data_IF_337289680836
#
_entry.id   IF_337289680836
#
_cell.length_a   1.000
_cell.length_b   1.000
_cell.length_c   1.000
_cell.angle_alpha   90.00
_cell.angle_beta   90.00
_cell.angle_gamma   90.00
#
_symmetry.space_group_name_H-M   'P 1'
#
loop_
_entity.id
_entity.type
_entity.pdbx_description
1 polymer ?
#
# COMPACT_ATOMS: atom_id res chain seq x y z
N UNK A 1 -1.55 22.22 -10.46
CA UNK A 1 -1.08 22.35 -9.50
C UNK A 1 -0.14 23.38 -9.29
N UNK A 2 0.65 24.46 -8.62
CA UNK A 2 1.87 25.03 -9.18
C UNK A 2 2.79 25.16 -7.32
N UNK A 3 4.01 24.48 -8.12
CA UNK A 3 5.03 23.87 -6.75
C UNK A 3 5.82 25.21 -6.63
N UNK A 4 5.94 25.53 -4.82
CA UNK A 4 6.27 26.74 -5.14
C UNK A 4 7.75 26.57 -4.13
N UNK A 5 8.81 27.88 -4.72
CA UNK A 5 10.13 28.11 -4.42
C UNK A 5 10.00 28.74 -2.98
N UNK A 6 8.80 29.18 -1.89
CA UNK A 6 8.91 29.78 -0.89
C UNK A 6 10.63 29.61 -0.26
N UNK A 7 10.40 28.59 0.02
CA UNK A 7 11.20 28.02 0.95
C UNK A 7 12.86 28.15 0.83
N UNK A 8 13.15 28.20 -0.77
CA UNK A 8 14.65 28.48 -1.28
C UNK A 8 15.07 29.73 -1.43
N UNK A 9 13.90 30.76 -2.02
CA UNK A 9 13.73 32.03 -1.99
C UNK A 9 13.92 32.81 -0.49
N UNK A 10 13.47 32.35 0.45
CA UNK A 10 13.39 32.89 1.57
C UNK A 10 14.90 32.56 2.34
N UNK A 11 15.40 31.10 1.93
CA UNK A 11 17.22 30.67 2.40
C UNK A 11 17.52 31.82 1.52
N UNK A 12 17.99 31.81 0.20
CA UNK A 12 18.65 32.38 -0.26
C UNK A 12 18.66 33.95 -0.04
N UNK A 13 18.09 34.46 0.60
CA UNK A 13 17.42 36.03 1.06
C UNK A 13 17.90 35.83 2.29
N UNK A 14 18.02 35.21 3.19
CA UNK A 14 18.11 35.08 4.37
C UNK A 14 16.97 36.15 5.05
N UNK A 15 15.51 35.56 4.66
CA UNK A 15 14.41 36.25 5.34
C UNK A 15 13.42 34.90 6.44
N UNK A 16 13.75 35.67 7.57
CA UNK A 16 12.72 34.62 8.74
C UNK A 16 11.65 34.96 8.29
N UNK A 17 10.12 34.25 8.66
CA UNK A 17 8.74 33.98 8.96
C UNK A 17 8.39 35.43 9.61
N UNK A 18 8.91 35.91 10.42
CA UNK A 18 8.63 37.04 11.08
C UNK A 18 9.05 37.91 10.35
N UNK A 19 10.11 37.77 9.21
CA UNK A 19 10.32 39.11 8.55
C UNK A 19 9.31 39.52 7.61
N UNK A 20 9.48 38.03 6.69
CA UNK A 20 8.17 38.40 6.06
C UNK A 20 6.81 38.95 5.98
N UNK A 21 6.71 38.23 7.46
CA UNK A 21 4.94 38.60 7.92
C UNK A 21 4.63 39.85 8.65
N UNK A 22 5.81 40.43 8.68
CA UNK A 22 5.84 41.80 9.28
C UNK A 22 5.44 42.94 7.93
N UNK A 23 6.40 42.67 7.22
CA UNK A 23 6.66 43.68 5.38
C UNK A 23 5.67 42.82 4.83
N UNK A 24 4.46 41.91 4.80
CA UNK A 24 3.86 41.88 4.09
C UNK A 24 2.25 41.66 5.07
N UNK A 25 1.23 41.39 4.46
CA UNK A 25 -0.01 41.40 5.22
C UNK A 25 -0.36 39.73 5.21
N UNK A 26 0.35 38.81 4.68
CA UNK A 26 0.54 37.50 4.95
C UNK A 26 0.55 36.76 6.73
N UNK A 27 -0.53 36.04 7.04
CA UNK A 27 0.23 35.95 8.35
C UNK A 27 1.22 34.75 8.21
N UNK A 28 1.88 34.51 9.45
CA UNK A 28 3.01 33.96 9.79
C UNK A 28 2.74 32.37 9.82
N UNK A 29 1.44 31.55 9.59
CA UNK A 29 1.25 30.80 10.09
C UNK A 29 0.80 30.12 8.36
N UNK A 30 0.50 31.37 7.85
CA UNK A 30 0.03 30.58 6.41
C UNK A 30 1.49 30.48 5.40
N UNK A 31 2.57 31.95 5.90
CA UNK A 31 3.69 31.59 5.36
C UNK A 31 4.51 30.22 5.78
N UNK A 32 3.99 29.77 6.69
CA UNK A 32 4.39 28.59 7.46
C UNK A 32 3.83 27.10 6.85
N UNK A 33 2.82 27.35 6.30
CA UNK A 33 2.21 26.49 5.76
C UNK A 33 2.57 26.35 4.27
N UNK A 34 2.90 27.26 3.54
CA UNK A 34 3.20 27.33 1.91
C UNK A 34 4.97 27.82 2.30
N UNK A 35 5.36 27.69 3.00
CA UNK A 35 7.14 27.46 3.66
C UNK A 35 7.42 25.84 3.68
N UNK A 36 6.66 24.76 3.86
CA UNK A 36 6.91 23.74 4.66
C UNK A 36 6.54 22.58 3.91
N UNK A 37 4.78 23.23 2.81
CA UNK A 37 4.58 22.51 1.69
C UNK A 37 4.41 23.22 0.74
N UNK A 38 5.24 22.72 -0.57
CA UNK A 38 5.55 23.25 -1.39
C UNK A 38 4.38 23.28 -2.78
N UNK A 39 3.58 22.29 -2.22
CA UNK A 39 2.39 22.11 -3.04
C UNK A 39 1.07 22.72 -2.21
N UNK A 40 1.48 23.64 -0.77
CA UNK A 40 0.18 24.31 -0.81
C UNK A 40 -0.85 25.18 -1.88
N UNK A 41 -1.93 25.28 -0.98
CA UNK A 41 -3.00 26.22 -2.38
C UNK A 41 -2.52 27.75 -2.26
N UNK A 42 -2.37 28.52 -2.70
CA UNK A 42 -1.79 29.55 -2.48
C UNK A 42 -3.34 30.63 -3.28
N UNK A 43 -3.49 31.57 -2.79
CA UNK A 43 -4.68 32.40 -2.86
C UNK A 43 -3.67 33.44 -4.05
N UNK A 44 -4.18 33.78 -5.37
CA UNK A 44 -3.94 34.94 -5.61
C UNK A 44 -3.24 36.45 -5.39
N UNK A 45 -3.83 36.40 -4.19
CA UNK A 45 -3.28 37.63 -3.48
C UNK A 45 -2.10 37.55 -2.98
N UNK A 46 -2.18 36.36 -1.92
CA UNK A 46 -0.69 35.69 -1.49
C UNK A 46 0.22 35.44 -2.71
N UNK A 47 -0.45 35.43 -3.40
CA UNK A 47 1.22 34.92 -4.56
C UNK A 47 1.74 36.21 -5.11
N UNK A 48 0.69 37.18 -5.62
CA UNK A 48 0.95 38.62 -5.93
C UNK A 48 2.43 38.77 -5.08
N UNK A 49 1.56 39.63 -3.27
CA UNK A 49 2.50 39.91 -2.36
C UNK A 49 3.99 38.88 -2.59
N UNK A 50 3.65 37.96 -2.41
CA UNK A 50 4.83 37.24 -2.20
C UNK A 50 6.28 37.62 -3.96
N UNK A 51 5.47 37.36 -5.01
CA UNK A 51 6.10 37.61 -6.31
C UNK A 51 6.26 39.24 -6.02
N UNK A 52 5.97 40.18 -5.67
CA UNK A 52 6.43 41.83 -5.68
C UNK A 52 7.59 41.72 -4.63
N UNK A 53 7.17 41.19 -3.20
CA UNK A 53 7.67 41.35 -2.01
C UNK A 53 9.38 41.02 -2.46
N UNK A 54 9.25 39.72 -3.19
CA UNK A 54 10.82 38.92 -3.96
C UNK A 54 11.21 39.50 -5.03
N UNK A 55 10.69 40.31 -5.83
CA UNK A 55 10.94 41.35 -7.73
C UNK A 55 10.80 39.51 -8.16
N UNK A 56 10.58 38.81 -8.13
CA UNK A 56 10.69 37.95 -8.87
C UNK A 56 9.36 37.31 -9.92
N UNK A 57 9.55 36.69 -11.14
CA UNK A 57 8.12 36.85 -11.58
C UNK A 57 7.57 35.52 -11.49
N UNK A 58 6.41 35.02 -11.94
CA UNK A 58 5.53 33.94 -12.13
C UNK A 58 6.34 32.44 -11.92
N UNK A 59 7.18 32.56 -13.22
CA UNK A 59 7.78 31.47 -13.34
C UNK A 59 9.48 31.03 -12.85
N UNK A 60 9.44 32.16 -11.72
CA UNK A 60 10.68 32.53 -10.97
C UNK A 60 10.47 31.56 -9.62
N UNK A 61 9.23 31.97 -8.95
CA UNK A 61 8.83 31.45 -8.04
C UNK A 61 8.49 30.64 -7.86
N UNK A 62 7.89 29.85 -8.50
CA UNK A 62 7.55 28.35 -9.59
C UNK A 62 7.33 27.45 -9.98
N UNK A 63 6.95 26.50 -10.32
CA UNK A 63 6.19 25.85 -12.02
C UNK A 63 4.79 25.16 -11.59
N UNK A 64 4.26 25.16 -12.85
CA UNK A 64 3.14 24.16 -12.78
C UNK A 64 3.43 22.70 -13.20
N UNK A 65 3.28 22.06 -11.72
CA UNK A 65 2.76 20.46 -12.48
C UNK A 65 1.76 19.83 -12.24
N UNK A 66 1.50 18.30 -13.07
CA UNK A 66 0.71 17.89 -13.07
C UNK A 66 0.42 17.19 -11.88
N UNK A 67 -0.82 16.79 -11.00
CA UNK A 67 -0.79 15.80 -10.16
C UNK A 67 0.38 14.41 -10.13
N UNK A 68 0.39 13.62 -10.86
CA UNK A 68 1.52 12.76 -11.33
C UNK A 68 2.74 13.51 -10.91
N UNK A 69 3.02 14.37 -11.66
CA UNK A 69 4.70 14.71 -10.97
C UNK A 69 4.26 15.84 -9.79
N UNK A 70 3.17 16.38 -8.94
CA UNK A 70 3.58 16.57 -7.85
C UNK A 70 3.64 15.26 -6.99
N UNK A 71 3.10 14.34 -7.25
CA UNK A 71 3.08 12.96 -6.10
C UNK A 71 4.49 12.09 -6.90
N UNK A 72 5.38 12.53 -8.40
CA UNK A 72 6.72 12.00 -8.08
C UNK A 72 7.10 12.95 -7.24
N UNK A 73 7.47 13.90 -7.26
CA UNK A 73 8.28 14.61 -6.09
C UNK A 73 8.20 14.20 -4.65
N UNK A 74 6.63 14.17 -4.48
CA UNK A 74 6.69 14.07 -2.88
C UNK A 74 7.46 12.25 -2.58
N UNK A 75 8.25 11.54 -3.33
CA UNK A 75 7.81 9.91 -3.40
C UNK A 75 9.63 9.47 -2.48
N UNK A 76 10.65 10.72 -3.50
CA UNK A 76 12.18 10.76 -2.39
C UNK A 76 11.42 10.41 -1.09
N UNK A 77 11.87 11.37 -1.18
CA UNK A 77 10.86 11.84 0.81
C UNK A 77 10.39 11.10 1.90
N UNK A 78 9.73 10.01 0.75
CA UNK A 78 8.77 8.62 1.79
C UNK A 78 9.61 7.55 1.00
N UNK A 79 10.86 7.68 0.59
CA UNK A 79 11.38 6.26 0.06
C UNK A 79 12.16 5.55 1.30
N UNK A 80 12.77 4.64 0.63
CA UNK A 80 13.14 3.64 1.88
C UNK A 80 14.55 3.70 2.56
N UNK A 81 14.79 5.27 2.92
CA UNK A 81 15.87 5.62 3.01
C UNK A 81 16.66 5.48 4.24
N UNK A 82 18.12 5.35 4.85
CA UNK A 82 18.15 5.61 6.54
C UNK A 82 16.82 6.09 7.16
N UNK A 83 16.19 6.70 7.27
CA UNK A 83 15.34 7.43 8.21
C UNK A 83 14.24 6.68 8.47
N UNK A 84 13.96 6.24 7.19
CA UNK A 84 12.49 5.60 6.89
C UNK A 84 13.03 4.01 7.73
N UNK A 85 14.24 3.61 7.06
CA UNK A 85 14.38 2.33 7.43
C UNK A 85 14.53 1.94 9.31
N UNK A 86 15.23 3.22 9.89
CA UNK A 86 14.97 2.99 11.42
C UNK A 86 13.51 3.28 11.68
N UNK A 87 12.85 4.14 11.06
CA UNK A 87 11.61 3.87 11.80
C UNK A 87 10.56 2.80 11.86
N UNK A 88 10.49 1.89 10.35
CA UNK A 88 10.27 0.80 10.59
C UNK A 88 10.75 -0.16 11.39
N UNK A 89 12.20 -0.07 11.14
CA UNK A 89 13.04 -1.11 12.39
C UNK A 89 12.47 -1.35 13.49
N UNK A 90 11.70 0.77 14.12
CA UNK A 90 11.33 0.57 15.76
C UNK A 90 10.13 0.00 15.42
N UNK A 91 9.17 0.04 14.89
CA UNK A 91 7.70 -0.53 14.78
C UNK A 91 7.94 -2.10 14.86
N UNK A 92 8.67 -2.68 14.24
CA UNK A 92 8.61 -4.21 14.58
C UNK A 92 9.15 -4.51 15.71
N UNK A 93 10.44 -3.89 15.82
CA UNK A 93 11.27 -4.49 17.15
C UNK A 93 10.44 -3.89 18.48
N UNK A 94 9.55 -3.38 18.34
CA UNK A 94 9.05 -2.47 19.63
C UNK A 94 7.57 -3.40 19.67
N UNK A 95 6.99 -3.78 18.70
CA UNK A 95 5.81 -4.13 18.75
C UNK A 95 5.76 -5.49 18.65
N UNK A 96 6.58 -6.04 17.66
CA UNK A 96 6.56 -7.68 17.37
C UNK A 96 8.14 -8.31 18.11
N UNK A 97 9.07 -7.68 18.49
CA UNK A 97 9.91 -7.95 19.00
C UNK A 97 10.99 -8.98 17.73
N UNK A 98 10.71 -8.48 16.58
CA UNK A 98 11.46 -8.83 15.77
C UNK A 98 13.09 -7.74 15.40
N UNK A 99 13.99 -8.60 14.62
CA UNK A 99 14.71 -7.46 14.00
C UNK A 99 14.87 -7.87 12.49
N UNK A 100 14.95 -7.03 11.42
CA UNK A 100 15.33 -7.84 10.12
C UNK A 100 16.23 -6.96 9.00
N UNK A 101 16.41 -7.51 8.51
CA UNK A 101 17.87 -6.95 7.10
C UNK A 101 17.06 -6.28 6.01
N UNK A 102 17.00 -5.39 5.61
CA UNK A 102 16.51 -4.17 4.66
C UNK A 102 17.61 -4.32 3.58
N UNK A 103 16.87 -4.40 2.47
CA UNK A 103 18.26 -4.53 0.84
C UNK A 103 16.98 -2.87 0.60
N UNK A 104 16.92 -1.87 0.53
CA UNK A 104 16.49 -0.76 -0.72
C UNK A 104 16.99 -0.70 -1.90
N UNK A 105 16.25 -0.78 -3.36
CA UNK A 105 16.92 -0.81 -4.33
C UNK A 105 16.05 0.23 -5.40
N UNK A 106 16.16 0.70 -6.24
CA UNK A 106 15.46 1.50 -7.69
C UNK A 106 14.92 3.15 -7.02
N UNK A 107 16.54 3.49 -6.65
CA UNK A 107 16.17 4.91 -6.09
C UNK A 107 15.67 5.10 -4.61
N UNK A 108 15.22 4.07 -3.65
CA UNK A 108 14.89 4.06 -2.59
C UNK A 108 13.61 3.73 -2.63
N UNK A 109 12.72 3.55 -4.02
CA UNK A 109 11.62 3.13 -4.39
C UNK A 109 10.66 1.98 -3.58
N UNK A 110 11.97 0.36 -3.96
CA UNK A 110 11.76 -0.82 -3.49
C UNK A 110 12.39 -1.35 -2.31
N UNK A 111 12.07 -2.16 -1.53
CA UNK A 111 12.43 -3.06 -0.54
C UNK A 111 12.46 -3.93 -0.74
N UNK A 112 13.69 -5.07 -0.31
CA UNK A 112 13.49 -6.00 -0.23
C UNK A 112 13.57 -6.71 1.71
N UNK A 113 12.61 -6.97 2.10
CA UNK A 113 12.57 -7.32 3.38
C UNK A 113 13.31 -8.82 3.99
N UNK A 114 13.81 -9.10 4.77
CA UNK A 114 13.92 -10.55 5.25
C UNK A 114 14.33 -10.37 7.22
N UNK A 115 13.95 -11.62 8.28
CA UNK A 115 13.59 -11.32 8.85
C UNK A 115 15.19 -11.94 9.40
N UNK A 116 16.15 -11.73 10.13
CA UNK A 116 16.82 -11.62 10.82
C UNK A 116 17.18 -13.19 11.67
N UNK A 117 17.94 -13.87 11.53
CA UNK A 117 17.95 -15.41 11.83
C UNK A 117 17.70 -15.80 13.03
N UNK A 118 17.62 -14.88 14.34
CA UNK A 118 17.07 -15.11 15.26
C UNK A 118 15.94 -15.76 16.19
N UNK A 119 14.90 -15.31 14.85
CA UNK A 119 13.57 -15.68 15.34
C UNK A 119 13.38 -17.30 15.25
N UNK A 120 13.23 -18.02 16.08
CA UNK A 120 13.35 -19.36 16.27
C UNK A 120 12.38 -20.18 15.42
N UNK A 121 11.27 -19.75 15.71
CA UNK A 121 10.02 -20.40 14.88
C UNK A 121 9.25 -20.37 13.99
N UNK A 122 9.55 -19.38 13.04
CA UNK A 122 9.53 -18.47 11.83
C UNK A 122 10.48 -17.32 11.06
N UNK A 123 10.24 -17.55 9.79
CA UNK A 123 11.21 -17.17 9.01
C UNK A 123 9.74 -15.76 8.12
N UNK A 124 10.64 -14.76 7.30
CA UNK A 124 9.78 -14.13 6.40
C UNK A 124 10.93 -13.57 5.44
N UNK A 125 10.18 -12.83 3.99
CA UNK A 125 11.29 -12.72 3.33
C UNK A 125 9.71 -11.93 2.65
N UNK A 126 9.85 -10.83 2.10
CA UNK A 126 9.01 -10.09 1.34
C UNK A 126 9.74 -8.88 0.41
N UNK A 127 8.83 -8.25 -0.34
CA UNK A 127 9.30 -7.42 -0.99
C UNK A 127 7.84 -6.10 -0.93
N UNK A 128 8.39 -4.81 -0.91
CA UNK A 128 7.18 -4.01 -0.78
C UNK A 128 7.92 -2.57 -2.21
N UNK A 129 6.96 -1.88 -2.48
CA UNK A 129 7.76 -0.76 -3.11
C UNK A 129 6.72 0.35 -3.08
N UNK A 130 7.04 1.86 -2.84
CA UNK A 130 6.57 3.28 -3.24
C UNK A 130 6.23 3.24 -4.58
N UNK A 131 4.99 3.87 -4.82
CA UNK A 131 4.52 4.71 -5.87
C UNK A 131 3.46 5.37 -5.80
N UNK A 132 2.69 6.15 -7.15
CA UNK A 132 1.85 6.60 -7.14
C UNK A 132 0.69 5.98 -7.78
N UNK A 133 -0.43 6.17 -7.84
CA UNK A 133 -2.02 5.71 -8.57
C UNK A 133 -3.12 7.21 -8.30
N UNK A 134 -4.12 6.37 -9.40
CA UNK A 134 -4.99 7.63 -9.37
C UNK A 134 -5.65 8.13 -7.84
N UNK A 135 -5.60 7.07 -7.12
CA UNK A 135 -6.20 7.38 -6.01
C UNK A 135 -4.94 7.94 -4.71
N UNK A 136 -3.31 8.22 -5.25
CA UNK A 136 -2.65 9.14 -4.37
C UNK A 136 -1.34 8.73 -4.40
N UNK A 137 -0.70 8.33 -2.89
CA UNK A 137 0.19 7.95 -2.52
C UNK A 137 0.50 6.23 -2.20
N UNK A 138 1.10 5.87 -2.64
CA UNK A 138 0.95 3.88 -2.57
C UNK A 138 1.35 3.61 -2.07
N UNK A 139 1.85 2.61 -0.71
CA UNK A 139 2.52 1.82 -0.46
C UNK A 139 2.18 0.45 -0.26
N UNK A 140 2.78 -0.62 -1.78
CA UNK A 140 2.57 -1.31 -2.06
C UNK A 140 3.09 -2.72 -1.46
N UNK A 141 2.77 -3.57 -1.00
CA UNK A 141 3.45 -5.04 -0.51
C UNK A 141 3.37 -5.99 -1.50
N UNK A 142 4.05 -5.84 -2.46
CA UNK A 142 4.35 -6.85 -3.48
C UNK A 142 4.80 -8.03 -3.53
N UNK A 143 5.06 -8.27 -2.15
CA UNK A 143 4.98 -9.90 -1.89
C UNK A 143 5.24 -10.22 -0.51
N UNK A 144 4.57 -10.94 0.49
CA UNK A 144 5.42 -10.97 1.94
C UNK A 144 4.96 -12.39 2.88
N UNK A 145 5.93 -13.51 2.50
CA UNK A 145 6.19 -14.55 2.49
C UNK A 145 6.54 -15.03 4.34
N UNK A 146 5.42 -16.07 5.09
CA UNK A 146 5.91 -16.44 6.27
C UNK A 146 6.15 -17.86 5.76
N UNK A 147 7.54 -18.45 6.40
CA UNK A 147 7.69 -19.68 6.30
C UNK A 147 7.85 -20.10 7.86
N UNK A 148 7.25 -21.39 8.32
CA UNK A 148 7.75 -22.45 8.86
C UNK A 148 8.69 -22.89 9.48
N UNK A 149 9.88 -22.47 10.54
CA UNK A 149 11.28 -22.83 10.68
C UNK A 149 11.33 -24.37 11.89
N UNK A 150 10.38 -24.35 12.93
CA UNK A 150 10.02 -25.01 13.99
C UNK A 150 9.12 -26.20 13.78
N UNK A 151 9.81 -27.51 14.59
CA UNK A 151 8.52 -28.75 15.19
C UNK A 151 8.10 -27.90 15.94
N UNK A 152 8.01 -26.92 16.90
CA UNK A 152 7.51 -26.40 18.17
C UNK A 152 6.38 -25.07 17.25
N UNK A 153 5.72 -25.44 16.63
CA UNK A 153 5.15 -24.61 15.96
C UNK A 153 3.59 -24.40 16.31
N UNK A 154 2.97 -22.73 16.40
CA UNK A 154 1.63 -22.50 17.35
C UNK A 154 0.86 -21.80 15.77
N UNK A 155 -0.32 -22.33 15.16
CA UNK A 155 -0.70 -21.69 14.61
C UNK A 155 -1.31 -20.17 14.93
N UNK A 156 -1.91 -19.93 16.05
CA UNK A 156 -1.93 -19.15 16.82
C UNK A 156 -1.35 -17.92 16.91
N UNK A 157 0.23 -18.11 17.05
CA UNK A 157 0.80 -16.96 17.50
C UNK A 157 1.56 -16.62 15.80
N UNK A 158 1.87 -17.80 15.10
CA UNK A 158 2.00 -17.38 13.97
C UNK A 158 0.84 -16.21 12.86
N UNK A 159 -0.30 -16.65 13.19
CA UNK A 159 -1.75 -16.07 12.56
C UNK A 159 -1.71 -14.63 13.11
N UNK A 160 -1.98 -14.65 14.57
CA UNK A 160 -1.33 -13.28 15.10
C UNK A 160 0.13 -12.60 14.90
N UNK A 161 1.27 -13.15 14.56
CA UNK A 161 2.03 -12.53 14.28
C UNK A 161 2.24 -11.45 12.95
N UNK A 162 1.44 -12.30 11.52
CA UNK A 162 1.21 -12.27 10.23
C UNK A 162 0.21 -10.78 10.39
N UNK A 163 -0.81 -11.03 11.23
CA UNK A 163 -1.25 -9.81 11.29
C UNK A 163 -1.28 -8.67 11.55
N UNK A 164 -0.43 -9.18 13.20
CA UNK A 164 0.15 -7.66 14.01
C UNK A 164 1.48 -6.93 12.79
N UNK A 165 2.46 -8.04 12.04
CA UNK A 165 3.09 -7.08 11.09
C UNK A 165 2.30 -6.11 10.05
N UNK A 166 1.23 -6.88 8.95
CA UNK A 166 0.67 -6.15 8.15
C UNK A 166 0.39 -4.54 9.12
N UNK A 167 -0.09 -4.64 10.24
CA UNK A 167 -1.00 -4.03 10.89
C UNK A 167 0.52 -2.62 11.38
N UNK A 168 1.68 -3.08 11.69
CA UNK A 168 2.55 -2.36 11.34
C UNK A 168 3.01 -1.67 10.48
N UNK A 169 3.06 -2.50 9.11
CA UNK A 169 2.98 -1.84 7.83
C UNK A 169 2.10 -0.71 7.85
N UNK A 170 0.67 -0.76 8.24
CA UNK A 170 -0.46 0.08 8.04
C UNK A 170 -0.08 1.48 8.74
N UNK A 171 0.34 1.43 10.08
CA UNK A 171 1.04 2.20 10.48
C UNK A 171 2.27 3.14 9.63
N UNK A 172 3.20 2.35 9.82
CA UNK A 172 4.07 2.92 8.93
C UNK A 172 3.95 4.50 7.77
N UNK A 173 2.55 3.14 7.03
CA UNK A 173 2.33 3.78 5.71
C UNK A 173 1.56 5.12 5.72
N UNK A 174 0.68 5.02 7.05
CA UNK A 174 0.25 6.16 7.73
C UNK A 174 0.70 6.78 8.41
N UNK A 175 1.72 7.26 9.05
CA UNK A 175 2.67 7.84 9.48
C UNK A 175 3.70 9.18 8.32
N UNK A 176 3.97 7.94 7.46
CA UNK A 176 5.08 8.38 5.96
C UNK A 176 3.45 9.42 5.54
N UNK A 177 2.71 9.22 5.14
CA UNK A 177 1.58 9.86 4.69
C UNK A 177 1.02 9.53 3.46
N UNK A 178 1.37 7.88 3.24
CA UNK A 178 0.52 7.55 1.68
C UNK A 178 -0.58 7.50 2.00
N UNK A 179 -1.53 7.12 0.93
CA UNK A 179 -2.93 7.23 0.80
C UNK A 179 -3.78 6.66 1.28
N UNK A 180 -2.74 5.13 0.49
CA UNK A 180 -3.21 3.82 0.44
C UNK A 180 -2.38 2.78 0.99
N UNK A 181 -2.86 1.65 1.53
CA UNK A 181 -1.98 0.76 1.25
C UNK A 181 -2.50 -0.84 0.52
N UNK A 182 -1.80 -1.05 -0.65
CA UNK A 182 -2.10 -2.17 -1.44
C UNK A 182 -1.34 -3.78 -1.22
N UNK A 183 -1.78 -5.10 -0.84
CA UNK A 183 -1.20 -6.07 -1.27
C UNK A 183 -1.52 -6.94 -2.08
N UNK A 184 -0.65 -7.46 -2.35
CA UNK A 184 -0.38 -8.08 -3.65
C UNK A 184 -0.58 -10.07 -3.54
N UNK A 185 -1.76 -10.43 -3.77
CA UNK A 185 -1.93 -12.02 -3.26
C UNK A 185 -1.81 -12.73 -4.76
N UNK A 186 -1.03 -13.24 -5.01
CA UNK A 186 -0.98 -14.24 -5.71
C UNK A 186 -1.71 -15.52 -6.21
N UNK A 187 -2.15 -16.18 -7.31
CA UNK A 187 -2.51 -17.31 -7.34
C UNK A 187 -1.35 -18.72 -7.16
N UNK A 188 -1.68 -19.88 -6.72
CA UNK A 188 -0.64 -21.22 -5.96
C UNK A 188 -1.05 -22.44 -7.20
N UNK A 189 0.22 -23.06 -7.68
CA UNK A 189 0.27 -24.17 -7.82
C UNK A 189 -0.54 -25.36 -7.15
N UNK A 190 -1.78 -26.25 -7.06
CA UNK A 190 -2.27 -26.69 -6.62
C UNK A 190 -1.38 -28.02 -6.88
N UNK A 191 -0.79 -28.70 -6.02
CA UNK A 191 0.34 -30.26 -6.77
C UNK A 191 -0.56 -31.23 -6.66
N UNK A 192 -1.91 -31.19 -6.32
CA UNK A 192 -2.32 -32.76 -5.79
C UNK A 192 -3.54 -32.26 -7.49
N UNK A 193 -4.00 -31.40 -7.63
CA UNK A 193 -4.84 -31.39 -9.10
C UNK A 193 -3.99 -30.49 -10.02
N UNK A 194 -2.63 -29.96 -10.36
CA UNK A 194 -1.92 -29.89 -11.11
C UNK A 194 -2.10 -28.79 -11.87
N UNK A 195 -2.88 -27.64 -10.75
CA UNK A 195 -3.67 -26.67 -11.35
C UNK A 195 -3.47 -25.12 -10.60
N UNK A 196 -3.23 -24.06 -11.55
CA UNK A 196 -2.90 -22.54 -10.73
C UNK A 196 -4.59 -22.77 -10.13
N UNK A 197 -4.44 -22.17 -8.93
CA UNK A 197 -5.76 -21.99 -8.21
C UNK A 197 -5.26 -20.56 -7.18
N UNK A 198 -6.60 -19.53 -7.89
CA UNK A 198 -6.87 -18.38 -6.66
C UNK A 198 -7.38 -18.39 -5.75
N UNK A 199 -6.65 -18.13 -4.70
CA UNK A 199 -6.25 -18.43 -2.99
C UNK A 199 -7.90 -17.92 -3.03
N UNK A 200 -8.57 -18.41 -2.10
CA UNK A 200 -10.42 -18.18 -1.47
C UNK A 200 -10.22 -17.87 0.23
N UNK A 201 -11.03 -17.30 0.60
CA UNK A 201 -11.30 -17.03 2.11
C UNK A 201 -11.50 -18.17 2.42
N UNK A 202 -10.39 -19.28 3.75
CA UNK A 202 -11.15 -20.52 4.23
C UNK A 202 -11.42 -19.87 5.79
N UNK A 203 -11.79 -20.91 6.51
CA UNK A 203 -12.26 -20.50 7.60
C UNK A 203 -11.01 -21.08 8.45
N UNK A 204 -10.94 -20.41 9.68
CA UNK A 204 -9.89 -20.44 10.88
C UNK A 204 -8.91 -22.13 11.01
N UNK A 205 -10.17 -22.60 11.09
CA UNK A 205 -10.22 -24.11 11.78
C UNK A 205 -9.53 -25.09 10.84
N UNK A 206 -9.71 -24.75 9.32
CA UNK A 206 -9.12 -25.21 8.10
C UNK A 206 -8.05 -25.19 7.81
N UNK A 207 -8.24 -23.64 7.83
CA UNK A 207 -6.32 -22.98 8.08
C UNK A 207 -5.67 -23.94 8.78
N UNK A 208 -5.93 -23.66 9.97
CA UNK A 208 -4.92 -24.28 10.99
C UNK A 208 -4.67 -25.59 10.73
N UNK A 209 -5.66 -26.37 10.46
CA UNK A 209 -5.38 -28.04 10.20
C UNK A 209 -4.43 -28.04 9.10
N UNK A 210 -4.42 -27.09 7.96
CA UNK A 210 -3.38 -27.21 6.82
C UNK A 210 -2.21 -26.75 7.43
N UNK A 211 -2.05 -25.49 7.70
CA UNK A 211 -0.99 -25.06 8.45
C UNK A 211 -0.19 -25.99 9.11
N UNK A 212 -0.72 -26.43 10.07
CA UNK A 212 -0.36 -27.32 11.11
C UNK A 212 0.22 -28.23 10.69
N UNK A 213 -0.62 -29.18 9.69
CA UNK A 213 -0.50 -30.77 10.11
C UNK A 213 0.18 -31.20 8.52
N UNK A 214 0.42 -30.26 7.10
CA UNK A 214 0.83 -30.19 6.31
C UNK A 214 1.95 -29.55 5.74
N UNK A 215 2.61 -30.16 4.73
CA UNK A 215 3.81 -29.55 4.40
C UNK A 215 3.43 -27.98 4.13
N UNK A 216 4.16 -26.85 4.74
CA UNK A 216 3.93 -25.59 4.09
C UNK A 216 4.25 -25.06 2.43
N UNK A 217 3.48 -24.77 1.81
CA UNK A 217 3.61 -24.53 0.66
C UNK A 217 3.00 -22.91 0.43
N UNK A 218 3.34 -22.63 -0.95
CA UNK A 218 2.82 -21.20 -1.12
C UNK A 218 0.83 -20.87 -1.49
N UNK A 219 0.29 -22.26 -1.22
CA UNK A 219 -0.88 -22.52 -0.89
C UNK A 219 -0.96 -22.12 0.70
N UNK A 220 -0.38 -22.57 1.35
CA UNK A 220 -0.86 -22.28 3.01
C UNK A 220 -0.86 -20.73 2.91
N UNK A 221 0.53 -19.95 2.42
CA UNK A 221 0.87 -18.69 2.40
C UNK A 221 -0.01 -17.67 1.91
N UNK A 222 -0.49 -18.23 0.70
CA UNK A 222 -1.90 -17.23 -0.28
C UNK A 222 -3.16 -17.37 0.74
N UNK A 223 -3.30 -18.59 1.19
CA UNK A 223 -4.45 -18.76 2.41
C UNK A 223 -4.71 -17.96 3.12
N UNK A 224 -3.44 -17.96 4.08
CA UNK A 224 -3.58 -17.12 5.23
C UNK A 224 -3.21 -15.47 4.84
N UNK A 225 -2.71 -15.10 3.75
CA UNK A 225 -3.12 -13.97 2.72
C UNK A 225 -4.30 -13.22 2.78
N UNK A 226 -5.09 -14.12 2.29
CA UNK A 226 -6.57 -13.83 1.55
C UNK A 226 -6.86 -13.58 3.55
N UNK A 227 -7.07 -14.77 4.73
CA UNK A 227 -7.52 -14.72 5.09
C UNK A 227 -7.54 -13.34 6.50
N UNK A 228 -6.17 -13.00 6.72
CA UNK A 228 -5.42 -12.07 7.37
C UNK A 228 -6.04 -10.65 6.41
N UNK A 229 -5.77 -10.52 5.57
CA UNK A 229 -6.04 -8.76 4.54
C UNK A 229 -8.06 -8.28 4.11
N UNK A 230 -8.35 -10.11 4.35
CA UNK A 230 -10.05 -9.87 4.48
C UNK A 230 -10.25 -9.28 5.95
N UNK A 231 -9.85 -9.61 6.70
CA UNK A 231 -9.45 -9.61 8.59
C UNK A 231 -9.71 -7.91 8.52
N UNK A 232 -8.47 -7.46 8.45
CA UNK A 232 -8.11 -6.14 8.35
C UNK A 232 -8.90 -4.91 7.71
N UNK A 233 -9.98 -5.26 6.41
CA UNK A 233 -10.66 -4.88 5.79
C UNK A 233 -10.48 -4.31 4.87
N UNK A 234 -9.60 -4.99 4.09
CA UNK A 234 -8.97 -4.35 2.79
C UNK A 234 -10.38 -4.94 1.62
N UNK A 235 -10.35 -4.56 0.74
CA UNK A 235 -11.39 -4.73 -0.34
C UNK A 235 -10.22 -5.02 -1.72
N UNK A 236 -11.04 -5.71 -2.63
CA UNK A 236 -10.70 -6.18 -3.93
C UNK A 236 -10.58 -5.04 -4.68
N UNK A 237 -9.12 -4.69 -5.39
CA UNK A 237 -9.73 -3.87 -6.55
C UNK A 237 -9.77 -4.47 -7.55
N UNK A 238 -11.19 -4.04 -8.48
CA UNK A 238 -12.01 -4.87 -10.06
C UNK A 238 -11.62 -3.12 -10.49
N UNK A 239 -11.10 -3.31 -11.74
CA UNK A 239 -11.14 -2.01 -12.77
C UNK A 239 -12.23 -2.11 -13.34
N UNK A 240 -13.07 -2.90 -13.81
CA UNK A 240 -14.14 -3.38 -14.84
C UNK A 240 -15.62 -4.07 -14.01
N UNK A 241 -16.48 -3.34 -14.92
CA UNK A 241 -17.51 -4.19 -14.21
C UNK A 241 -17.87 -5.57 -14.87
N UNK A 242 -17.48 -6.31 -16.26
CA UNK A 242 -17.13 -7.88 -16.10
C UNK A 242 -16.06 -7.92 -15.04
N UNK A 243 -14.83 -7.60 -14.29
CA UNK A 243 -14.46 -8.00 -13.44
C UNK A 243 -15.29 -8.32 -11.99
N UNK A 244 -15.65 -7.83 -11.84
CA UNK A 244 -16.82 -7.59 -10.56
C UNK A 244 -17.87 -8.66 -10.94
N UNK A 245 -18.50 -8.97 -12.22
CA UNK A 245 -19.02 -9.71 -11.85
C UNK A 245 -19.17 -11.49 -11.86
N UNK A 246 -17.89 -11.58 -12.41
CA UNK A 246 -16.46 -12.44 -12.82
C UNK A 246 -16.69 -12.70 -11.63
N UNK A 247 -16.12 -11.82 -10.64
CA UNK A 247 -15.69 -11.82 -8.99
C UNK A 247 -16.73 -12.41 -8.48
N UNK A 248 -17.75 -11.74 -8.30
CA UNK A 248 -19.44 -12.21 -7.56
C UNK A 248 -19.54 -13.28 -7.99
N UNK A 249 -19.37 -14.00 -9.16
CA UNK A 249 -19.86 -15.46 -9.38
C UNK A 249 -18.90 -16.16 -8.95
N UNK A 250 -17.52 -16.24 -8.31
CA UNK A 250 -16.28 -16.84 -7.43
C UNK A 250 -17.01 -17.03 -6.31
N UNK A 251 -17.30 -15.95 -5.71
CA UNK A 251 -17.07 -15.79 -4.60
C UNK A 251 -18.96 -16.69 -4.09
N UNK A 252 -19.59 -16.35 -4.77
CA UNK A 252 -21.21 -17.48 -4.52
C UNK A 252 -20.59 -19.18 -4.69
N UNK A 253 -19.61 -18.94 -5.35
CA UNK A 253 -18.80 -20.32 -5.85
C UNK A 253 -18.35 -20.62 -4.30
N UNK A 254 -17.46 -19.75 -3.57
CA UNK A 254 -16.76 -20.10 -2.71
C UNK A 254 -17.43 -20.42 -1.09
N UNK A 255 -18.59 -19.49 -1.07
CA UNK A 255 -19.13 -19.42 0.17
C UNK A 255 -20.45 -20.79 -0.38
N UNK A 256 -21.00 -21.25 -1.22
CA UNK A 256 -21.58 -22.35 -1.30
C UNK A 256 -20.45 -23.46 -0.87
N UNK A 257 -19.55 -24.01 -1.19
CA UNK A 257 -18.47 -24.70 -0.94
C UNK A 257 -18.06 -24.64 0.52
N UNK A 258 -17.71 -23.60 0.79
CA UNK A 258 -17.86 -23.38 2.51
C UNK A 258 -18.46 -23.82 3.43
N UNK A 259 -19.72 -23.36 2.91
CA UNK A 259 -20.81 -23.92 3.61
C UNK A 259 -21.74 -25.49 3.98
N UNK A 260 -20.55 -26.50 2.90
CA UNK A 260 -21.03 -27.69 3.33
C UNK A 260 -19.66 -28.37 4.65
N UNK A 261 -20.63 -28.43 5.28
CA UNK A 261 -19.82 -28.82 6.43
C UNK A 261 -19.29 -29.95 6.82
N UNK A 262 -19.47 -31.09 6.24
CA UNK A 262 -18.99 -32.69 6.22
C UNK A 262 -18.00 -32.62 5.06
N UNK A 263 -17.58 -32.28 4.09
CA UNK A 263 -16.30 -32.04 3.52
C UNK A 263 -15.24 -31.30 4.02
N UNK A 264 -13.85 -32.14 4.40
CA UNK A 264 -12.74 -31.55 4.12
C UNK A 264 -12.81 -30.84 3.68
N UNK A 265 -11.14 -30.04 3.61
CA UNK A 265 -10.91 -28.97 2.61
C UNK A 265 -10.52 -29.01 1.42
N UNK A 266 -10.08 -30.17 1.41
CA UNK A 266 -9.69 -30.78 0.03
C UNK A 266 -11.30 -31.25 -0.71
N UNK A 267 -11.75 -31.78 -0.38
CA UNK A 267 -13.06 -32.46 -0.86
C UNK A 267 -13.62 -31.44 -1.48
N UNK A 268 -13.57 -29.88 -0.59
CA UNK A 268 -13.74 -28.91 -0.94
C UNK A 268 -13.50 -28.11 -1.94
N UNK A 269 -12.21 -27.87 -2.16
CA UNK A 269 -11.48 -27.39 -2.96
C UNK A 269 -11.52 -28.49 -4.48
N UNK A 270 -11.46 -29.92 -4.60
CA UNK A 270 -11.97 -30.76 -5.73
C UNK A 270 -13.36 -30.53 -6.27
N UNK A 271 -14.43 -29.90 -5.45
CA UNK A 271 -15.24 -29.34 -5.57
C UNK A 271 -16.05 -27.91 -6.47
N UNK A 272 -14.60 -27.26 -5.84
CA UNK A 272 -15.00 -26.01 -6.33
C UNK A 272 -14.16 -25.87 -7.72
N UNK A 273 -13.29 -26.88 -8.03
CA UNK A 273 -12.87 -26.96 -9.58
C UNK A 273 -13.48 -27.23 -9.95
N UNK A 274 -14.49 -28.60 -10.14
CA UNK A 274 -15.41 -29.04 -10.54
C UNK A 274 -16.63 -28.27 -11.31
N UNK A 275 -16.90 -27.49 -10.45
CA UNK A 275 -17.92 -26.47 -10.74
C UNK A 275 -17.76 -25.19 -10.93
N UNK A 276 -16.36 -24.94 -11.26
CA UNK A 276 -15.17 -23.64 -12.40
C UNK A 276 -15.48 -24.79 -13.74
N UNK A 277 -15.39 -25.54 -14.17
CA UNK A 277 -14.98 -26.18 -15.04
C UNK A 277 -16.20 -26.40 -15.67
N UNK A 278 -17.47 -26.88 -14.89
CA UNK A 278 -18.75 -26.72 -15.43
C UNK A 278 -18.98 -25.59 -15.61
N UNK A 279 -18.60 -24.44 -15.03
CA UNK A 279 -19.31 -23.12 -15.39
C UNK A 279 -18.88 -22.12 -16.56
N UNK A 280 -17.51 -23.02 -16.97
CA UNK A 280 -15.92 -22.27 -17.87
C UNK A 280 -15.38 -21.24 -17.08
N UNK A 281 -15.32 -20.83 -16.01
CA UNK A 281 -14.36 -20.23 -15.07
C UNK A 281 -12.89 -20.60 -15.09
N UNK A 282 -12.33 -20.26 -15.83
CA UNK A 282 -10.71 -20.27 -15.70
C UNK A 282 -9.86 -19.43 -14.57
N UNK A 283 -9.44 -20.23 -14.09
CA UNK A 283 -8.66 -19.54 -13.12
C UNK A 283 -7.45 -18.48 -14.07
N UNK A 284 -7.82 -17.29 -13.16
CA UNK A 284 -6.79 -15.98 -13.69
C UNK A 284 -5.12 -16.43 -13.22
N UNK A 285 -3.94 -16.41 -14.09
CA UNK A 285 -2.94 -16.17 -13.34
C UNK A 285 -2.54 -14.86 -12.92
N UNK A 286 -3.29 -13.87 -12.83
CA UNK A 286 -2.98 -12.73 -12.02
C UNK A 286 -3.04 -12.27 -10.78
N UNK A 287 -2.11 -12.03 -10.56
CA UNK A 287 -2.17 -11.14 -8.83
C UNK A 287 -3.54 -9.95 -8.73
N UNK A 288 -3.78 -10.66 -7.43
CA UNK A 288 -5.09 -9.95 -6.85
C UNK A 288 -4.53 -8.87 -5.99
N UNK A 289 -5.08 -7.76 -6.24
CA UNK A 289 -4.78 -6.64 -5.51
C UNK A 289 -6.00 -6.27 -4.47
N UNK A 290 -5.05 -5.94 -3.00
CA UNK A 290 -5.99 -5.63 -1.88
C UNK A 290 -5.74 -4.27 -1.27
N UNK A 291 -7.05 -3.63 -1.57
CA UNK A 291 -6.59 -1.88 -0.98
C UNK A 291 -7.40 -1.34 0.06
N UNK A 292 -6.35 -1.13 1.02
CA UNK A 292 -7.06 -0.27 2.19
C UNK A 292 -6.95 0.93 2.06
N UNK A 293 -7.91 2.02 2.39
CA UNK A 293 -7.58 3.53 2.23
C UNK A 293 -6.73 3.79 3.54
N UNK A 294 -5.93 4.66 4.09
CA UNK A 294 -5.19 5.04 5.27
C UNK A 294 -5.64 6.64 5.12
N UNK A 295 -5.26 7.77 4.39
CA UNK A 295 -5.57 8.76 4.53
C UNK A 295 -6.30 9.53 3.47
N UNK A 296 -7.21 10.78 3.93
CA UNK A 296 -7.67 11.34 2.47
C UNK A 296 -6.49 12.05 1.56
N UNK A 297 -6.94 12.14 0.70
CA UNK A 297 -6.08 12.47 -0.70
C UNK A 297 -5.45 13.99 -0.18
N UNK A 298 -3.84 13.96 -0.54
CA UNK A 298 -3.34 15.06 -0.03
C UNK A 298 -3.45 16.36 -1.64
N UNK A 299 -3.93 15.70 -2.53
CA UNK A 299 -4.31 16.24 -3.68
C UNK A 299 -6.04 16.31 -4.35
N UNK A 300 -6.65 16.91 -4.11
CA UNK A 300 -8.06 16.52 -3.77
C UNK A 300 -8.63 16.07 -5.41
N UNK A 301 -8.93 14.98 -5.72
CA UNK A 301 -10.03 13.71 -6.61
C UNK A 301 -9.99 15.75 -7.66
N UNK A 302 -11.10 16.32 -7.19
CA UNK A 302 -12.25 17.32 -7.75
C UNK A 302 -11.32 18.22 -8.44
N UNK A 303 -9.78 18.42 -8.68
CA UNK A 303 -9.34 19.19 -9.99
C UNK A 303 -9.04 18.69 -11.25
N UNK A 304 -9.35 16.95 -11.04
CA UNK A 304 -8.95 16.49 -11.98
C UNK A 304 -9.82 16.02 -13.20
N UNK A 305 -11.26 16.37 -12.80
CA UNK A 305 -12.78 16.26 -13.52
C UNK A 305 -12.25 17.57 -14.63
N UNK A 306 -12.12 19.09 -14.29
CA UNK A 306 -11.59 19.95 -14.98
C UNK A 306 -10.70 20.17 -15.92
N UNK A 307 -9.18 19.21 -15.33
CA UNK A 307 -8.30 19.05 -16.43
C UNK A 307 -8.14 18.51 -17.37
N UNK A 308 -9.18 17.49 -17.13
CA UNK A 308 -9.88 16.19 -18.22
C UNK A 308 -10.28 17.16 -19.06
N UNK A 309 -11.30 17.49 -18.68
CA UNK A 309 -12.39 18.32 -19.65
C UNK A 309 -11.82 19.63 -20.81
N UNK A 310 -10.43 20.20 -20.39
CA UNK A 310 -10.09 20.94 -20.70
C UNK A 310 -9.20 21.04 -22.10
N UNK A 311 -8.43 19.10 -21.74
CA UNK A 311 -7.61 18.61 -22.17
C UNK A 311 -8.32 18.13 -23.63
N UNK A 312 -10.05 17.88 -23.61
CA UNK A 312 -10.88 17.55 -25.16
C UNK A 312 -11.34 18.60 -25.83
N UNK A 313 -10.91 20.04 -25.21
CA UNK A 313 -11.80 21.36 -25.85
C UNK A 313 -10.22 21.93 -26.51
N UNK A 314 -9.35 21.67 -26.27
CA UNK A 314 -7.94 21.76 -27.11
C UNK A 314 -7.74 21.15 -28.37
#
# INVERSE_FOLDING_TARGET
MYRNRLKELMLERNISNHKLGRETTISRQAISKIKNNEFHDISVNVLTELLEYFNVSFEEFGTIYSREECLQALLPNKGFNSSNLDYIESLLSKNLHISCKYQSYSSEQCLNINSKGYFKRFSFSGNMRINTSLQGLTFEITDFDLYKKSKNFHFDEFYKFYKEFIIQLEYYALNLGFTQIVVNINSYLDKNLNMLLEPRKVNVKDLNLLITNHEYSDRENELIKISIIKQLGYAEYNYSQSKKDRQSEIEKINDYVDSLQKLTFFEKEKKRVSIFLEKSIHSNNYTRKFIKQLNSDIIPKEKLERDIEIRWIK
#
